data_IF_072403232380
#
_entry.id   IF_072403232380
#
_cell.length_a   1.000
_cell.length_b   1.000
_cell.length_c   1.000
_cell.angle_alpha   90.00
_cell.angle_beta   90.00
_cell.angle_gamma   90.00
#
_symmetry.space_group_name_H-M   'P 1'
#
loop_
_entity.id
_entity.type
_entity.pdbx_description
1 polymer ?
#
# COMPACT_ATOMS: atom_id res chain seq x y z
N UNK A 1 50.61 -70.42 -8.75
CA UNK A 1 50.54 -69.28 -7.83
C UNK A 1 49.02 -68.30 -8.26
N UNK A 2 48.93 -68.08 -7.07
CA UNK A 2 47.71 -67.51 -7.17
C UNK A 2 45.98 -68.20 -6.75
N UNK A 3 45.55 -68.39 -6.14
CA UNK A 3 43.92 -67.72 -5.29
C UNK A 3 42.72 -67.36 -6.05
N UNK A 4 41.95 -68.18 -5.50
CA UNK A 4 40.87 -68.05 -4.52
C UNK A 4 39.97 -68.80 -4.20
N UNK A 5 39.54 -69.08 -2.78
CA UNK A 5 38.24 -69.76 -2.10
C UNK A 5 37.30 -68.76 -2.61
N UNK A 6 36.53 -69.34 -2.20
CA UNK A 6 35.36 -68.56 -2.60
C UNK A 6 34.40 -69.50 -1.73
N UNK A 7 34.78 -68.89 -0.32
CA UNK A 7 33.52 -69.16 0.84
C UNK A 7 32.55 -68.40 0.60
N UNK A 8 31.51 -68.93 0.51
CA UNK A 8 29.97 -68.76 0.15
C UNK A 8 29.49 -68.53 1.79
N UNK A 9 29.67 -67.12 2.37
CA UNK A 9 28.95 -67.17 3.86
C UNK A 9 27.57 -67.20 3.67
N UNK A 10 27.21 -68.38 3.63
CA UNK A 10 25.84 -68.62 4.05
C UNK A 10 25.50 -67.87 5.67
N UNK A 11 25.12 -66.25 5.46
CA UNK A 11 24.60 -65.69 6.56
C UNK A 11 22.99 -66.36 7.09
N UNK A 12 23.01 -67.29 8.18
CA UNK A 12 22.34 -67.65 8.95
C UNK A 12 21.22 -66.29 8.95
N UNK A 13 19.66 -67.07 8.77
CA UNK A 13 18.52 -66.19 9.05
C UNK A 13 18.58 -65.70 10.48
N UNK A 14 18.28 -64.24 10.42
CA UNK A 14 17.68 -63.58 11.54
C UNK A 14 16.75 -63.94 11.78
N UNK A 15 15.92 -65.30 12.52
CA UNK A 15 15.68 -65.35 13.48
C UNK A 15 14.56 -64.59 14.35
N UNK A 16 14.67 -63.24 13.98
CA UNK A 16 14.25 -62.57 15.87
C UNK A 16 13.61 -63.41 16.24
N UNK A 17 14.44 -63.85 17.50
CA UNK A 17 14.01 -64.69 18.54
C UNK A 17 13.00 -63.82 19.60
N UNK A 18 11.87 -64.22 19.99
CA UNK A 18 10.98 -63.48 20.62
C UNK A 18 11.61 -63.79 21.94
N UNK A 19 12.54 -62.38 22.60
CA UNK A 19 13.05 -62.74 23.99
C UNK A 19 11.79 -62.16 25.15
N UNK A 20 10.74 -62.99 25.16
CA UNK A 20 10.32 -62.75 26.39
C UNK A 20 10.95 -63.33 27.60
N UNK A 21 11.57 -61.91 27.89
CA UNK A 21 12.75 -61.50 29.26
C UNK A 21 11.38 -60.88 29.99
N UNK A 22 10.84 -61.57 30.98
CA UNK A 22 10.14 -61.32 32.10
C UNK A 22 10.99 -60.63 32.91
N UNK A 23 11.40 -59.35 33.02
CA UNK A 23 11.80 -58.69 34.55
C UNK A 23 11.40 -57.41 34.18
N UNK A 24 10.23 -57.31 35.19
CA UNK A 24 9.79 -55.79 35.13
C UNK A 24 10.03 -54.74 35.54
N UNK A 25 10.52 -53.62 34.89
CA UNK A 25 10.20 -52.27 36.01
C UNK A 25 10.13 -51.00 34.64
N UNK A 26 9.51 -51.57 33.43
CA UNK A 26 8.75 -49.96 32.81
C UNK A 26 7.40 -50.30 32.37
N UNK A 27 6.61 -49.45 33.41
CA UNK A 27 5.74 -48.74 33.25
C UNK A 27 5.10 -48.38 31.80
N UNK A 28 4.54 -48.50 31.02
CA UNK A 28 3.95 -47.79 29.92
C UNK A 28 3.72 -46.20 30.37
N UNK A 29 4.57 -45.01 30.16
CA UNK A 29 4.26 -44.05 30.12
C UNK A 29 3.87 -43.14 28.70
N UNK A 30 2.98 -42.48 28.69
CA UNK A 30 2.20 -41.36 27.70
C UNK A 30 2.83 -40.43 27.35
N UNK A 31 3.15 -39.74 26.55
CA UNK A 31 3.42 -38.47 26.45
C UNK A 31 2.71 -37.44 26.85
N UNK A 32 2.93 -36.72 27.49
CA UNK A 32 2.11 -35.31 28.42
C UNK A 32 2.56 -34.43 27.89
N UNK A 33 1.56 -33.38 27.29
CA UNK A 33 2.55 -31.85 26.18
C UNK A 33 1.04 -30.66 27.05
N UNK A 34 1.72 -29.89 26.71
CA UNK A 34 1.05 -28.65 27.32
C UNK A 34 0.07 -28.04 26.36
N UNK A 35 -0.83 -26.94 26.77
CA UNK A 35 -1.22 -26.05 25.73
C UNK A 35 -1.23 -25.42 24.66
N UNK A 36 -1.59 -25.47 23.47
CA UNK A 36 -1.08 -24.24 22.50
C UNK A 36 -0.43 -23.46 22.87
N UNK A 37 0.45 -22.32 22.22
CA UNK A 37 0.50 -20.78 21.78
C UNK A 37 -0.44 -20.34 20.85
N UNK A 38 -0.64 -19.17 21.45
CA UNK A 38 -1.38 -18.25 20.39
C UNK A 38 -0.86 -18.81 18.91
N UNK A 39 -1.70 -18.46 18.22
CA UNK A 39 -0.83 -18.42 16.33
C UNK A 39 0.11 -17.31 16.39
N UNK A 40 1.15 -17.59 15.42
CA UNK A 40 1.55 -16.40 14.98
C UNK A 40 1.20 -15.49 14.45
N UNK A 41 1.16 -14.55 13.83
CA UNK A 41 0.86 -13.09 12.72
C UNK A 41 1.15 -14.39 11.38
N UNK A 42 0.47 -13.71 10.26
CA UNK A 42 0.53 -14.64 9.45
C UNK A 42 2.00 -14.43 8.50
N UNK A 43 2.34 -15.03 7.93
CA UNK A 43 3.48 -15.64 7.25
C UNK A 43 3.37 -13.69 5.72
N UNK A 44 2.19 -13.71 5.38
CA UNK A 44 1.96 -12.51 4.94
C UNK A 44 1.47 -11.98 5.55
N UNK A 45 1.69 -10.60 5.56
CA UNK A 45 1.00 -9.10 5.99
C UNK A 45 0.22 -8.28 5.28
N UNK A 46 0.45 -8.75 4.17
CA UNK A 46 -0.34 -7.86 3.03
C UNK A 46 -1.79 -8.34 2.69
N UNK A 47 -2.68 -7.41 2.79
CA UNK A 47 -4.02 -8.21 3.04
C UNK A 47 -4.89 -8.47 2.02
N UNK A 48 -4.95 -9.79 2.55
CA UNK A 48 -6.02 -10.63 1.48
C UNK A 48 -4.99 -11.64 0.75
N UNK A 49 -3.95 -11.47 0.49
CA UNK A 49 -2.82 -12.62 0.33
C UNK A 49 -2.58 -13.38 0.96
N UNK A 50 -2.76 -15.04 0.76
CA UNK A 50 -2.50 -15.89 1.38
C UNK A 50 -1.05 -15.96 1.78
N UNK A 51 -1.31 -16.65 3.29
CA UNK A 51 0.30 -17.35 3.94
C UNK A 51 -0.08 -18.13 5.35
N UNK A 52 0.70 -18.16 5.74
CA UNK A 52 0.36 -19.62 7.05
C UNK A 52 0.99 -18.64 8.36
N UNK A 53 0.35 -19.44 9.17
CA UNK A 53 0.78 -19.02 10.43
C UNK A 53 0.91 -20.28 11.22
N UNK A 54 1.44 -20.10 12.25
CA UNK A 54 2.27 -21.74 12.93
C UNK A 54 2.23 -21.16 14.56
N UNK A 55 1.32 -22.18 15.55
CA UNK A 55 1.65 -22.75 16.49
C UNK A 55 2.26 -23.19 16.81
N UNK A 56 3.08 -23.15 18.77
CA UNK A 56 3.58 -25.04 18.97
C UNK A 56 2.98 -24.94 20.36
N UNK A 57 3.44 -26.15 20.47
CA UNK A 57 2.99 -26.93 22.37
C UNK A 57 4.31 -27.37 22.66
N UNK A 58 5.23 -27.54 24.03
CA UNK A 58 6.06 -28.00 24.38
C UNK A 58 5.47 -29.85 24.98
N UNK A 59 6.33 -30.58 24.63
CA UNK A 59 6.14 -31.60 25.24
C UNK A 59 6.60 -31.63 26.85
N UNK A 60 6.18 -31.78 27.97
CA UNK A 60 6.44 -31.85 29.26
C UNK A 60 6.52 -33.34 29.94
N UNK A 61 6.31 -34.32 29.33
CA UNK A 61 6.83 -35.92 29.60
C UNK A 61 7.19 -36.98 27.94
N UNK A 62 8.33 -36.92 27.67
CA UNK A 62 8.31 -38.39 26.83
C UNK A 62 7.85 -39.57 27.14
N UNK A 63 7.02 -39.94 26.36
CA UNK A 63 6.92 -41.06 25.90
C UNK A 63 7.66 -42.17 26.49
N UNK A 64 7.45 -43.83 27.05
CA UNK A 64 8.27 -44.43 27.54
C UNK A 64 7.48 -45.82 27.39
N UNK A 65 8.45 -46.93 26.60
CA UNK A 65 8.53 -48.37 26.44
C UNK A 65 6.70 -48.54 26.00
N UNK A 66 6.12 -48.92 26.37
CA UNK A 66 4.74 -49.14 25.08
C UNK A 66 3.54 -47.55 25.20
N UNK A 67 4.10 -47.00 26.01
CA UNK A 67 3.57 -45.76 25.66
C UNK A 67 2.72 -44.70 24.70
N UNK A 68 2.41 -44.30 24.47
CA UNK A 68 1.68 -43.36 23.11
C UNK A 68 2.60 -42.36 23.15
N UNK A 69 3.07 -41.54 21.75
CA UNK A 69 4.00 -41.21 21.50
C UNK A 69 3.41 -40.08 21.52
N UNK A 70 3.86 -38.88 21.58
CA UNK A 70 3.32 -37.25 21.17
C UNK A 70 2.68 -36.90 20.36
N UNK A 71 2.19 -36.33 20.49
CA UNK A 71 0.89 -35.52 19.35
C UNK A 71 2.05 -34.57 18.65
N UNK A 72 1.36 -33.94 17.81
CA UNK A 72 2.15 -33.53 16.71
C UNK A 72 2.24 -31.99 17.71
N UNK A 73 3.57 -31.34 17.57
CA UNK A 73 3.77 -30.50 18.88
C UNK A 73 4.33 -28.58 18.25
N UNK A 74 4.08 -29.02 16.86
CA UNK A 74 3.64 -27.32 15.87
C UNK A 74 2.44 -27.83 14.90
N UNK A 75 1.26 -27.14 14.67
CA UNK A 75 0.60 -26.85 13.50
C UNK A 75 0.78 -25.76 12.76
N UNK A 76 0.13 -25.90 11.67
CA UNK A 76 0.30 -25.08 10.61
C UNK A 76 -1.07 -24.58 10.25
N UNK A 77 -1.60 -23.34 9.90
CA UNK A 77 -2.89 -23.06 9.03
C UNK A 77 -2.73 -22.15 7.78
N UNK A 78 -3.42 -21.77 7.35
CA UNK A 78 -3.63 -20.91 6.00
C UNK A 78 -4.11 -19.68 6.76
N UNK A 79 -3.91 -18.56 6.32
CA UNK A 79 -4.15 -17.12 6.90
C UNK A 79 -4.30 -16.49 5.63
N UNK A 80 -4.40 -15.07 5.93
CA UNK A 80 -4.76 -14.41 4.70
C UNK A 80 -3.76 -12.81 5.14
N UNK A 81 -3.69 -12.57 4.81
CA UNK A 81 -2.82 -10.95 5.16
C UNK A 81 -4.07 -9.80 5.77
N UNK A 82 -3.42 -9.23 6.59
CA UNK A 82 -4.52 -8.65 7.33
C UNK A 82 -4.22 -7.08 7.50
N UNK A 83 -3.07 -6.29 7.13
CA UNK A 83 -2.33 -4.92 7.02
C UNK A 83 -2.49 -4.59 5.85
N UNK A 84 -2.43 -2.65 5.49
CA UNK A 84 -1.96 -2.19 4.59
C UNK A 84 -0.42 -2.05 4.84
N UNK A 85 -0.13 -1.66 3.61
CA UNK A 85 1.40 -1.17 3.56
C UNK A 85 1.38 0.41 3.33
N UNK A 86 2.70 1.07 3.47
CA UNK A 86 3.19 2.19 3.33
C UNK A 86 2.38 3.22 4.27
N UNK A 87 2.07 2.70 5.43
CA UNK A 87 0.75 3.58 5.92
C UNK A 87 -0.39 3.65 5.53
N UNK A 88 -1.09 2.66 5.06
CA UNK A 88 -2.68 2.69 4.73
C UNK A 88 -3.09 2.20 5.57
N UNK A 89 -4.48 2.54 5.45
CA UNK A 89 -5.48 2.41 6.80
C UNK A 89 -7.19 1.35 6.32
N UNK A 90 -7.50 0.60 6.84
CA UNK A 90 -8.31 0.09 6.74
C UNK A 90 -9.60 0.70 6.83
N UNK A 91 -10.57 0.57 6.10
CA UNK A 91 -11.91 1.55 5.58
C UNK A 91 -12.58 0.74 5.90
N UNK A 92 -13.77 1.46 6.57
CA UNK A 92 -14.99 0.16 6.92
C UNK A 92 -15.89 -0.64 6.42
N UNK A 93 -14.92 -0.74 5.12
CA UNK A 93 -15.37 -2.27 4.34
C UNK A 93 -14.20 -3.44 4.17
N UNK A 94 -13.26 -2.76 5.20
CA UNK A 94 -12.27 -3.58 5.31
C UNK A 94 -11.31 -3.86 3.83
N UNK A 95 -10.88 -2.81 3.29
CA UNK A 95 -10.11 -2.32 2.31
C UNK A 95 -9.21 -0.91 2.46
N UNK A 96 -7.99 -1.18 2.15
CA UNK A 96 -6.61 -0.38 2.42
C UNK A 96 -7.27 0.87 1.41
N UNK A 97 -6.84 1.99 2.15
CA UNK A 97 -7.11 2.81 1.68
C UNK A 97 -5.53 3.58 1.80
N UNK A 98 -4.79 4.17 0.49
CA UNK A 98 -3.66 4.35 0.41
C UNK A 98 -3.82 5.78 0.46
N UNK A 99 -1.81 6.34 1.02
CA UNK A 99 -1.36 7.53 0.71
C UNK A 99 -1.13 7.18 -0.29
N UNK A 100 -1.30 8.90 -0.72
CA UNK A 100 -1.50 9.59 -2.03
C UNK A 100 -0.24 8.78 -3.31
N UNK A 101 0.73 8.57 -2.83
CA UNK A 101 2.05 7.69 -3.02
C UNK A 101 1.90 6.33 -3.48
N UNK A 102 0.82 5.77 -2.80
CA UNK A 102 0.61 4.41 -2.89
C UNK A 102 -0.55 4.12 -4.00
N UNK A 103 -0.70 2.90 -3.86
CA UNK A 103 -1.59 1.93 -5.30
C UNK A 103 -1.66 1.06 -4.81
N UNK A 104 -2.67 -0.02 -5.24
CA UNK A 104 -2.62 -1.82 -5.46
C UNK A 104 -3.56 -1.81 -4.11
N UNK A 105 -3.89 -2.95 -3.95
CA UNK A 105 -4.84 -3.71 -3.17
C UNK A 105 -4.50 -3.19 -1.58
N UNK A 106 -3.08 -3.32 -1.20
CA UNK A 106 -2.20 -3.10 0.20
C UNK A 106 -1.25 -2.02 -0.04
N UNK A 107 -1.52 -1.59 -0.61
CA UNK A 107 -0.62 -0.29 -0.96
C UNK A 107 0.75 -0.35 -1.15
N UNK A 108 0.92 -1.36 -1.93
CA UNK A 108 2.57 -1.91 -1.98
C UNK A 108 3.09 -1.06 -3.38
N UNK A 109 2.20 -0.92 -4.22
CA UNK A 109 2.53 -0.52 -4.98
C UNK A 109 2.86 1.54 -5.34
N UNK A 110 3.97 2.09 -5.63
CA UNK A 110 4.20 3.12 -5.64
C UNK A 110 3.15 4.26 -7.29
N UNK A 111 3.00 5.16 -6.71
CA UNK A 111 2.36 5.86 -8.15
C UNK A 111 3.38 6.18 -8.76
N UNK A 112 3.23 6.58 -10.12
CA UNK A 112 4.53 6.90 -11.00
C UNK A 112 3.46 7.99 -12.05
N UNK A 113 4.53 9.14 -11.92
CA UNK A 113 3.96 9.80 -12.53
C UNK A 113 2.63 11.17 -12.05
N UNK A 114 2.01 11.53 -12.75
CA UNK A 114 1.00 12.21 -12.32
C UNK A 114 -0.31 11.23 -11.42
N UNK A 115 -0.12 12.11 -10.06
CA UNK A 115 -1.00 11.42 -9.14
C UNK A 115 -2.12 12.32 -9.64
N UNK A 116 -3.52 12.10 -8.34
CA UNK A 116 -4.93 11.99 -8.80
C UNK A 116 -4.94 13.95 -8.44
N UNK A 117 -5.90 14.22 -9.59
CA UNK A 117 -6.29 15.78 -8.95
C UNK A 117 -7.04 16.00 -7.70
N UNK A 118 -6.71 16.97 -7.11
CA UNK A 118 -7.49 17.32 -5.81
C UNK A 118 -8.69 17.77 -6.25
N UNK A 119 -9.75 18.06 -5.38
CA UNK A 119 -11.35 18.70 -5.55
C UNK A 119 -10.03 20.44 -5.67
N UNK A 120 -11.64 20.71 -6.72
CA UNK A 120 -11.31 22.11 -6.60
C UNK A 120 -11.72 23.22 -5.10
N UNK A 121 -10.53 24.42 -4.85
CA UNK A 121 -10.71 24.60 -3.40
C UNK A 121 -12.09 25.30 -3.47
N UNK A 122 -12.65 26.29 -2.57
CA UNK A 122 -13.32 27.60 -2.64
C UNK A 122 -12.91 28.36 -3.03
N UNK A 123 -14.27 29.38 -3.79
CA UNK A 123 -13.58 30.43 -4.69
C UNK A 123 -13.05 31.79 -3.66
N UNK A 124 -11.59 31.51 -4.42
CA UNK A 124 -11.00 32.96 -3.19
C UNK A 124 -11.66 34.41 -2.74
N UNK A 125 -12.86 34.90 -4.13
CA UNK A 125 -13.78 35.50 -3.40
C UNK A 125 -14.94 35.15 -3.77
N UNK A 126 -15.88 35.63 -3.19
CA UNK A 126 -17.40 35.50 -2.85
C UNK A 126 -18.26 36.07 -3.96
N UNK A 127 -17.74 37.17 -5.02
CA UNK A 127 -18.20 38.02 -5.55
C UNK A 127 -16.59 38.65 -6.52
N UNK A 128 -16.79 38.99 -7.41
CA UNK A 128 -16.48 39.92 -8.40
C UNK A 128 -15.23 39.34 -8.98
N UNK A 129 -15.72 38.51 -9.45
CA UNK A 129 -14.46 37.42 -10.18
C UNK A 129 -13.62 36.49 -8.90
N UNK A 130 -13.40 35.64 -9.05
CA UNK A 130 -12.28 35.16 -7.83
C UNK A 130 -11.82 33.80 -9.06
N UNK A 131 -10.76 33.39 -8.15
CA UNK A 131 -10.04 31.94 -8.36
C UNK A 131 -10.49 30.55 -7.59
N UNK A 132 -10.69 29.67 -8.08
CA UNK A 132 -10.51 28.32 -7.62
C UNK A 132 -9.62 27.54 -8.37
N UNK A 133 -8.54 26.75 -7.58
CA UNK A 133 -7.39 26.33 -8.42
C UNK A 133 -7.79 24.58 -7.65
N UNK A 134 -7.18 23.43 -8.50
CA UNK A 134 -6.88 22.43 -7.94
C UNK A 134 -5.39 22.03 -8.16
N UNK A 135 -5.09 20.93 -7.36
CA UNK A 135 -3.87 20.55 -7.10
C UNK A 135 -3.50 19.03 -7.85
N UNK A 136 -2.25 18.57 -7.92
CA UNK A 136 -1.89 17.18 -8.27
C UNK A 136 0.11 17.36 -7.45
N UNK A 137 0.06 16.38 -7.18
CA UNK A 137 1.61 16.13 -6.95
C UNK A 137 2.19 15.22 -8.41
N UNK A 138 3.50 15.52 -8.78
CA UNK A 138 4.28 14.45 -9.64
C UNK A 138 4.96 13.60 -8.93
N UNK A 139 5.17 12.33 -9.05
CA UNK A 139 5.51 11.01 -8.49
C UNK A 139 6.42 10.63 -9.10
N UNK A 140 7.74 11.16 -8.79
CA UNK A 140 9.10 10.61 -9.57
C UNK A 140 9.59 9.78 -9.52
N UNK A 141 9.80 8.60 -10.85
CA UNK A 141 10.38 7.72 -10.55
C UNK A 141 11.68 7.46 -11.66
N UNK A 142 12.49 6.32 -11.68
CA UNK A 142 13.70 6.70 -12.81
C UNK A 142 13.38 7.01 -14.34
N UNK A 143 11.56 6.63 -14.11
CA UNK A 143 11.66 6.89 -16.44
C UNK A 143 10.24 8.00 -15.83
N UNK A 144 10.14 8.26 -14.98
CA UNK A 144 8.70 9.57 -14.77
C UNK A 144 9.02 11.17 -14.78
N UNK A 145 8.78 10.98 -16.60
CA UNK A 145 8.90 12.58 -16.39
C UNK A 145 7.11 13.19 -16.31
N UNK A 146 6.74 13.83 -15.68
CA UNK A 146 5.71 15.01 -15.38
C UNK A 146 5.89 15.66 -16.46
N UNK A 147 5.03 15.99 -17.60
CA UNK A 147 4.78 17.29 -18.19
C UNK A 147 3.73 17.55 -18.37
N UNK A 148 3.71 18.92 -18.60
CA UNK A 148 2.41 19.94 -17.68
C UNK A 148 2.62 20.94 -16.64
N UNK A 149 1.30 21.06 -15.90
CA UNK A 149 1.44 21.75 -14.80
C UNK A 149 0.87 20.76 -13.80
N UNK A 150 1.48 21.15 -12.05
CA UNK A 150 1.12 20.49 -11.19
C UNK A 150 -0.25 21.29 -10.31
N UNK A 151 -0.96 22.34 -10.90
CA UNK A 151 -1.63 23.27 -10.91
C UNK A 151 -2.45 23.53 -11.89
N UNK A 152 -3.72 23.59 -11.35
CA UNK A 152 -4.66 24.30 -12.81
C UNK A 152 -5.93 25.36 -11.94
N UNK A 153 -5.97 26.07 -12.84
CA UNK A 153 -6.89 27.32 -11.75
C UNK A 153 -8.04 27.63 -13.00
N UNK A 154 -9.21 28.34 -12.37
CA UNK A 154 -10.69 28.44 -13.38
C UNK A 154 -11.10 29.75 -12.73
N UNK A 155 -11.78 30.45 -13.32
CA UNK A 155 -12.98 31.68 -12.70
C UNK A 155 -13.73 31.25 -11.96
N UNK A 156 -14.21 32.12 -10.98
CA UNK A 156 -15.10 31.25 -9.90
C UNK A 156 -15.82 32.90 -9.46
N UNK A 157 -17.44 32.76 -9.17
CA UNK A 157 -17.86 33.49 -8.25
C UNK A 157 -17.86 34.91 -9.42
N UNK A 158 -18.32 35.02 -10.75
CA UNK A 158 -18.55 36.16 -12.03
C UNK A 158 -19.37 37.23 -11.63
N UNK A 159 -20.06 37.11 -10.70
CA UNK A 159 -21.09 37.97 -10.44
C UNK A 159 -20.75 39.15 -9.58
N UNK A 160 -20.91 40.53 -10.16
CA UNK A 160 -20.24 41.62 -9.96
C UNK A 160 -20.64 41.87 -8.01
N UNK A 161 -19.92 42.71 -7.74
CA UNK A 161 -19.29 43.31 -6.59
C UNK A 161 -19.91 44.35 -5.79
N UNK A 162 -20.66 45.05 -4.98
CA UNK A 162 -21.16 46.64 -5.04
C UNK A 162 -19.98 47.31 -5.11
N UNK A 163 -18.33 47.11 -5.03
CA UNK A 163 -17.61 47.93 -4.76
C UNK A 163 -16.38 46.84 -5.56
N UNK A 164 -16.59 46.08 -6.44
CA UNK A 164 -15.69 45.28 -6.99
C UNK A 164 -15.20 45.90 -8.24
N UNK A 165 -13.61 45.58 -8.76
CA UNK A 165 -13.45 45.93 -9.97
C UNK A 165 -13.76 44.87 -10.86
N UNK A 166 -13.81 46.07 -12.19
CA UNK A 166 -14.24 45.69 -13.67
C UNK A 166 -13.65 44.25 -14.21
N UNK A 167 -12.49 44.62 -13.98
CA UNK A 167 -11.33 43.67 -15.05
C UNK A 167 -10.59 42.70 -13.47
N UNK A 168 -10.65 41.55 -14.26
CA UNK A 168 -9.72 40.46 -13.64
C UNK A 168 -8.56 39.59 -14.32
N UNK A 169 -7.77 38.98 -14.10
CA UNK A 169 -6.62 38.36 -14.53
C UNK A 169 -6.62 37.00 -13.98
N UNK A 170 -6.09 36.10 -14.88
CA UNK A 170 -5.42 34.56 -14.54
C UNK A 170 -4.25 34.24 -15.50
N UNK A 171 -3.44 34.52 -14.60
CA UNK A 171 -1.82 34.09 -15.22
C UNK A 171 -1.32 33.09 -14.66
N UNK A 172 -0.20 32.43 -15.60
CA UNK A 172 0.62 31.22 -15.35
C UNK A 172 -0.01 29.89 -14.07
N UNK A 173 -1.24 29.71 -14.99
CA UNK A 173 -1.65 28.57 -14.43
C UNK A 173 -2.03 28.86 -12.82
N UNK A 174 -1.80 29.87 -11.79
CA UNK A 174 -1.39 29.76 -10.42
C UNK A 174 -1.95 31.51 -9.71
N UNK A 175 -1.68 32.52 -10.82
CA UNK A 175 -2.09 33.87 -10.12
C UNK A 175 -3.30 34.50 -10.66
N UNK A 176 -3.58 35.32 -9.54
CA UNK A 176 -5.10 35.38 -9.90
C UNK A 176 -4.99 37.29 -9.48
N UNK A 177 -5.27 38.37 -10.23
CA UNK A 177 -4.84 39.94 -10.59
C UNK A 177 -6.04 40.11 -10.44
N UNK A 178 -6.64 41.49 -9.93
CA UNK A 178 -7.33 42.33 -10.14
C UNK A 178 -7.09 43.61 -9.12
N UNK A 179 -7.78 44.83 -9.64
CA UNK A 179 -7.18 46.39 -9.00
C UNK A 179 -7.85 47.34 -9.43
N UNK A 180 -8.04 48.48 -8.63
CA UNK A 180 -8.54 49.96 -9.31
C UNK A 180 -7.87 50.71 -10.42
N UNK A 181 -7.04 50.63 -11.01
CA UNK A 181 -6.55 50.94 -12.37
C UNK A 181 -6.17 49.63 -13.36
N UNK A 182 -7.13 48.12 -13.09
CA UNK A 182 -7.30 47.03 -13.78
C UNK A 182 -7.50 47.42 -15.24
N UNK A 183 -8.94 48.33 -15.60
CA UNK A 183 -9.44 48.60 -16.10
C UNK A 183 -8.63 49.47 -17.13
N UNK A 184 -7.78 50.47 -16.80
CA UNK A 184 -6.77 50.82 -17.81
C UNK A 184 -5.72 50.28 -17.85
N UNK A 185 -5.03 49.11 -17.25
CA UNK A 185 -3.43 49.25 -17.76
C UNK A 185 -3.62 47.45 -18.26
N UNK A 186 -5.25 46.39 -18.29
CA UNK A 186 -4.92 45.22 -18.46
C UNK A 186 -4.35 44.67 -20.41
N UNK A 187 -4.74 45.83 -20.88
CA UNK A 187 -4.14 45.73 -22.47
C UNK A 187 -2.91 46.95 -22.64
N UNK A 188 -2.22 47.03 -21.39
CA UNK A 188 -0.83 47.96 -21.80
C UNK A 188 -0.15 47.37 -22.59
N UNK A 189 0.14 45.57 -22.84
CA UNK A 189 1.04 45.33 -23.74
C UNK A 189 0.47 44.36 -24.87
N UNK A 190 -0.92 44.64 -25.41
CA UNK A 190 -1.73 44.41 -26.75
C UNK A 190 -1.99 43.10 -26.23
N UNK A 191 -2.38 42.46 -27.32
CA UNK A 191 -3.26 41.16 -27.83
C UNK A 191 -1.86 40.12 -27.20
N UNK A 192 -2.05 38.98 -26.49
CA UNK A 192 -1.54 37.67 -26.64
C UNK A 192 -2.23 36.41 -26.70
N UNK A 193 -1.24 35.50 -27.82
CA UNK A 193 -1.63 33.81 -28.07
C UNK A 193 -1.59 33.51 -26.94
N UNK A 194 -0.83 33.57 -25.87
CA UNK A 194 -0.40 32.66 -24.75
C UNK A 194 -1.45 32.85 -24.10
N UNK A 195 -2.29 32.12 -24.21
CA UNK A 195 -3.53 32.09 -23.38
C UNK A 195 -4.55 30.14 -23.55
N UNK A 196 -4.69 30.10 -22.63
CA UNK A 196 -5.14 28.43 -22.71
C UNK A 196 -5.81 28.03 -21.72
N UNK A 197 -7.10 27.72 -22.42
CA UNK A 197 -8.61 27.52 -21.20
C UNK A 197 -8.82 28.49 -20.03
N UNK A 198 -8.67 29.72 -20.70
CA UNK A 198 -9.34 30.63 -20.01
C UNK A 198 -8.28 31.08 -18.99
N UNK A 199 -7.00 30.79 -18.35
CA UNK A 199 -5.74 31.11 -18.44
C UNK A 199 -4.55 31.90 -19.31
N UNK A 200 -3.90 32.73 -18.80
CA UNK A 200 -2.78 33.34 -19.98
C UNK A 200 -1.56 32.01 -18.92
N UNK A 201 -0.88 32.00 -20.11
CA UNK A 201 0.70 31.31 -20.01
C UNK A 201 1.10 32.32 -19.48
N UNK A 202 2.86 31.69 -19.72
CA UNK A 202 3.90 32.83 -19.02
C UNK A 202 4.33 34.31 -20.32
N UNK A 203 3.88 35.62 -19.06
CA UNK A 203 4.10 36.76 -19.28
C UNK A 203 2.39 37.62 -20.29
N UNK A 204 1.61 36.38 -20.21
CA UNK A 204 0.24 37.11 -20.28
C UNK A 204 -0.97 36.58 -19.53
N UNK A 205 -1.84 37.78 -19.42
CA UNK A 205 -3.36 37.08 -18.88
C UNK A 205 -4.86 36.78 -19.89
N UNK A 206 -5.05 36.19 -19.09
CA UNK A 206 -6.67 35.92 -20.07
C UNK A 206 -7.39 36.81 -18.89
N UNK A 207 -8.15 37.99 -19.44
CA UNK A 207 -8.75 38.70 -18.90
C UNK A 207 -10.32 38.45 -19.07
N UNK A 208 -10.74 39.17 -17.58
CA UNK A 208 -12.15 38.61 -17.83
C UNK A 208 -13.37 40.18 -17.52
N UNK A 209 -13.91 40.28 -18.51
CA UNK A 209 -14.81 41.69 -17.74
C UNK A 209 -15.64 41.32 -17.08
N UNK A 210 -16.31 41.71 -15.62
CA UNK A 210 -17.22 41.72 -15.18
C UNK A 210 -18.13 42.90 -15.03
N UNK A 211 -19.27 42.23 -15.50
CA UNK A 211 -20.44 43.40 -15.92
C UNK A 211 -21.63 43.56 -14.61
#
# INVERSE_FOLDING_TARGET
MIYFLLLVIVAKQSTCASFHGLDSSCSPLDCKVNHWSLWSECSESCLGIPGHQTRFRNQLQAHSCQGLPCPALKETRSCLGNRCMNDGVLNSQGKCVCRESHTGKCCNDRVLGWGSWSSWSPCIKTCGAGCTSKRRTCYKGPEANCTGYGVLMKVCNKEPCPLGWKVFGIQFYGECWSGPSALDTYAKYGNSSACWDGVGQEGANYVYFIK
#
